data_IF_034300670414
#
_entry.id   IF_034300670414
#
_cell.length_a   1.000
_cell.length_b   1.000
_cell.length_c   1.000
_cell.angle_alpha   90.00
_cell.angle_beta   90.00
_cell.angle_gamma   90.00
#
_symmetry.space_group_name_H-M   'P 1'
#
loop_
_entity.id
_entity.type
_entity.pdbx_description
1 polymer ?
#
# COMPACT_ATOMS: atom_id res chain seq x y z
N UNK A 1 -17.11 -33.82 29.06
CA UNK A 1 -16.63 -32.79 28.91
C UNK A 1 -15.59 -33.02 27.76
N UNK A 2 -14.98 -34.36 26.94
CA UNK A 2 -14.41 -33.98 25.95
C UNK A 2 -15.12 -33.08 24.87
N UNK A 3 -16.08 -33.58 24.93
CA UNK A 3 -17.19 -32.28 23.55
C UNK A 3 -17.21 -31.19 24.42
N UNK A 4 -17.63 -31.26 25.33
CA UNK A 4 -17.64 -29.31 26.15
C UNK A 4 -16.81 -28.57 25.62
N UNK A 5 -15.10 -29.65 26.19
CA UNK A 5 -13.65 -28.82 26.02
C UNK A 5 -13.88 -29.07 24.59
N UNK A 6 -14.33 -29.82 23.68
CA UNK A 6 -13.74 -29.54 22.04
C UNK A 6 -14.71 -28.56 21.55
N UNK A 7 -16.04 -28.39 21.83
CA UNK A 7 -16.98 -27.28 21.49
C UNK A 7 -16.14 -25.77 22.42
N UNK A 8 -15.57 -26.23 23.30
CA UNK A 8 -15.18 -24.49 23.54
C UNK A 8 -13.52 -24.06 22.77
N UNK A 9 -12.82 -25.57 22.40
CA UNK A 9 -11.81 -25.40 21.74
C UNK A 9 -12.07 -25.13 20.12
N UNK A 10 -13.35 -25.45 20.27
CA UNK A 10 -13.68 -25.20 18.60
C UNK A 10 -13.86 -23.88 18.50
N UNK A 11 -14.47 -23.52 19.74
CA UNK A 11 -15.05 -21.93 19.39
C UNK A 11 -13.91 -21.01 19.50
N UNK A 12 -12.55 -21.43 20.00
CA UNK A 12 -11.67 -20.62 20.32
C UNK A 12 -10.84 -20.50 19.75
N UNK A 13 -10.85 -21.99 18.68
CA UNK A 13 -10.00 -21.98 17.69
C UNK A 13 -10.81 -21.54 16.41
N UNK A 14 -11.83 -21.65 16.51
CA UNK A 14 -13.25 -20.73 15.62
C UNK A 14 -12.62 -19.12 16.04
N UNK A 15 -12.52 -18.75 16.68
CA UNK A 15 -12.28 -17.36 16.74
C UNK A 15 -10.60 -17.19 16.67
N UNK A 16 -10.23 -18.06 17.26
CA UNK A 16 -8.37 -17.67 16.87
C UNK A 16 -8.30 -18.14 15.47
N UNK A 17 -9.12 -18.76 14.34
CA UNK A 17 -9.11 -18.71 13.00
C UNK A 17 -9.14 -17.47 12.16
N UNK A 18 -10.38 -16.96 12.88
CA UNK A 18 -10.92 -15.60 12.30
C UNK A 18 -9.97 -14.44 12.88
N UNK A 19 -9.51 -14.42 13.84
CA UNK A 19 -8.45 -13.77 14.02
C UNK A 19 -7.50 -13.60 13.40
N UNK A 20 -7.14 -15.20 12.83
CA UNK A 20 -5.56 -15.41 11.77
C UNK A 20 -6.19 -14.77 10.68
N UNK A 21 -7.31 -15.48 10.45
CA UNK A 21 -7.41 -14.95 8.89
C UNK A 21 -8.08 -13.24 8.52
N UNK A 22 -7.92 -12.70 9.79
CA UNK A 22 -8.00 -11.53 9.36
C UNK A 22 -7.01 -10.64 9.49
N UNK A 23 -5.96 -11.09 10.47
CA UNK A 23 -4.57 -11.00 10.72
C UNK A 23 -3.94 -10.95 9.18
N UNK A 24 -4.03 -12.02 8.65
CA UNK A 24 -3.67 -12.08 7.26
C UNK A 24 -4.15 -11.34 6.20
N UNK A 25 -5.82 -11.20 6.02
CA UNK A 25 -6.25 -9.93 4.97
C UNK A 25 -5.28 -8.98 5.50
N UNK A 26 -5.52 -8.60 6.64
CA UNK A 26 -4.72 -7.04 6.85
C UNK A 26 -3.44 -7.00 6.52
N UNK A 27 -2.40 -8.60 6.22
CA UNK A 27 -1.08 -8.37 6.22
C UNK A 27 -1.05 -8.24 4.56
N UNK A 28 -2.11 -8.73 3.99
CA UNK A 28 -2.31 -8.75 2.23
C UNK A 28 -2.63 -7.85 2.17
N UNK A 29 -3.45 -7.08 2.61
CA UNK A 29 -4.03 -5.51 2.59
C UNK A 29 -2.86 -4.52 2.40
N UNK A 30 -2.28 -4.41 3.66
CA UNK A 30 -0.91 -3.98 3.61
C UNK A 30 0.16 -4.19 2.84
N UNK A 31 0.53 -5.40 1.98
CA UNK A 31 1.79 -5.89 1.18
C UNK A 31 0.98 -4.65 0.16
N UNK A 32 -0.42 -5.44 -0.48
CA UNK A 32 -1.00 -4.85 -1.64
C UNK A 32 -0.47 -3.24 -1.93
N UNK A 33 -1.11 -2.90 -0.53
CA UNK A 33 -0.93 -1.36 -0.67
C UNK A 33 0.12 -0.96 -1.07
N UNK A 34 0.97 -1.32 -0.30
CA UNK A 34 2.15 -1.18 -0.37
C UNK A 34 3.43 -1.29 -1.96
N UNK A 35 3.05 -2.38 -2.34
CA UNK A 35 3.49 -2.89 -3.46
C UNK A 35 3.07 -2.13 -4.66
N UNK A 36 1.32 -1.51 -4.51
CA UNK A 36 0.88 -0.67 -5.41
C UNK A 36 1.59 0.58 -4.97
N UNK A 37 1.89 1.17 -4.22
CA UNK A 37 2.31 2.41 -3.75
C UNK A 37 3.89 2.27 -4.39
N UNK A 38 4.63 1.18 -4.40
CA UNK A 38 6.20 1.39 -4.89
C UNK A 38 5.95 0.93 -6.22
N UNK A 39 5.19 0.65 -7.17
CA UNK A 39 4.65 0.99 -8.53
C UNK A 39 4.60 2.16 -8.90
N UNK A 40 3.67 3.38 -8.52
CA UNK A 40 3.44 4.03 -8.47
C UNK A 40 4.74 4.97 -8.84
N UNK A 41 5.29 5.09 -7.54
CA UNK A 41 6.42 6.14 -7.17
C UNK A 41 7.38 5.32 -8.64
N UNK A 42 7.79 4.01 -8.43
CA UNK A 42 9.03 3.82 -9.68
C UNK A 42 8.55 4.54 -11.03
N UNK A 43 6.95 4.02 -11.52
CA UNK A 43 6.69 4.61 -12.80
C UNK A 43 6.99 6.08 -12.91
N UNK A 44 6.64 6.94 -11.48
CA UNK A 44 6.43 8.82 -11.22
C UNK A 44 8.14 8.58 -11.70
N UNK A 45 9.26 7.69 -11.15
CA UNK A 45 10.36 8.22 -11.24
C UNK A 45 11.06 7.66 -12.65
N UNK A 46 10.66 6.82 -12.94
CA UNK A 46 10.67 6.13 -15.02
C UNK A 46 10.12 7.27 -15.46
N UNK A 47 8.92 8.10 -15.67
CA UNK A 47 8.82 9.02 -16.29
C UNK A 47 9.48 10.28 -16.29
N UNK A 48 10.04 10.88 -14.73
CA UNK A 48 10.74 11.85 -14.50
C UNK A 48 12.23 11.33 -15.02
N UNK A 49 12.19 10.21 -15.29
CA UNK A 49 14.12 10.36 -15.76
C UNK A 49 13.86 10.23 -17.70
N UNK A 50 12.99 9.76 -18.21
CA UNK A 50 12.50 10.15 -19.30
C UNK A 50 12.10 11.64 -19.67
N UNK A 51 11.52 12.26 -18.89
CA UNK A 51 11.40 13.68 -19.17
C UNK A 51 12.74 14.78 -18.92
N UNK A 52 13.54 14.11 -17.91
CA UNK A 52 15.50 14.99 -17.65
C UNK A 52 15.96 14.49 -18.78
N UNK A 53 16.00 13.15 -19.49
CA UNK A 53 16.63 13.21 -20.94
C UNK A 53 16.20 13.49 -21.67
N UNK A 54 15.05 13.66 -22.14
CA UNK A 54 14.49 14.76 -23.69
C UNK A 54 14.79 15.96 -23.26
N UNK A 55 14.95 16.46 -21.97
CA UNK A 55 14.74 17.85 -21.98
C UNK A 55 16.72 17.91 -21.94
N UNK A 56 17.12 17.08 -21.27
CA UNK A 56 18.91 17.25 -21.76
C UNK A 56 19.14 17.82 -23.12
N UNK A 57 18.88 17.32 -24.08
CA UNK A 57 19.10 17.61 -25.77
C UNK A 57 18.67 18.96 -25.74
N UNK A 58 17.56 19.70 -25.44
CA UNK A 58 17.14 20.52 -25.31
C UNK A 58 17.26 22.03 -24.78
N UNK A 59 18.66 21.55 -23.99
CA UNK A 59 19.47 22.46 -23.18
C UNK A 59 19.15 22.66 -21.98
N UNK A 60 19.94 23.65 -20.67
CA UNK A 60 20.22 23.40 -19.39
C UNK A 60 18.95 23.70 -18.60
N UNK A 61 18.33 24.84 -19.21
CA UNK A 61 17.01 25.51 -18.99
C UNK A 61 15.51 24.50 -19.11
N UNK A 62 15.97 23.55 -19.93
CA UNK A 62 14.73 22.61 -20.00
C UNK A 62 15.06 21.23 -19.23
N UNK A 63 15.95 21.22 -19.03
CA UNK A 63 16.56 20.05 -18.22
C UNK A 63 16.36 20.55 -16.69
N UNK A 64 16.21 21.65 -16.01
CA UNK A 64 16.03 22.15 -14.78
C UNK A 64 14.22 22.04 -14.58
N UNK A 65 13.45 22.53 -16.12
CA UNK A 65 12.43 22.57 -15.97
C UNK A 65 11.58 20.72 -15.50
N UNK A 66 12.20 20.15 -16.62
CA UNK A 66 11.99 18.78 -16.47
C UNK A 66 12.40 17.97 -15.19
N UNK A 67 13.44 18.57 -14.69
CA UNK A 67 13.68 17.81 -13.13
C UNK A 67 12.43 18.21 -12.02
N UNK A 68 12.77 19.81 -12.47
CA UNK A 68 11.07 20.43 -11.30
C UNK A 68 9.82 19.42 -11.53
N UNK A 69 9.34 19.94 -12.73
CA UNK A 69 7.94 18.56 -13.25
C UNK A 69 8.57 17.41 -12.86
N UNK A 70 9.11 16.34 -13.24
CA UNK A 70 9.47 14.99 -12.59
C UNK A 70 9.28 14.82 -11.06
N UNK A 71 10.12 16.33 -10.34
CA UNK A 71 10.36 15.70 -8.94
C UNK A 71 8.51 16.51 -8.76
N UNK A 72 7.93 16.76 -8.88
CA UNK A 72 6.33 16.77 -8.63
C UNK A 72 5.83 15.62 -8.62
N UNK A 73 5.71 14.95 -10.19
CA UNK A 73 5.26 13.67 -10.47
C UNK A 73 5.17 12.99 -9.77
N UNK A 74 7.02 12.65 -8.83
CA UNK A 74 7.34 11.67 -8.01
C UNK A 74 6.51 12.04 -6.24
N UNK A 75 6.73 13.17 -5.95
CA UNK A 75 5.82 13.63 -5.20
C UNK A 75 4.41 13.76 -5.01
N UNK A 76 3.93 13.52 -5.76
CA UNK A 76 2.36 13.38 -6.12
C UNK A 76 2.32 11.56 -6.27
N UNK A 77 3.14 11.05 -7.00
CA UNK A 77 3.35 9.16 -6.54
C UNK A 77 3.10 8.94 -5.25
N UNK A 78 4.16 9.53 -4.27
CA UNK A 78 4.17 9.75 -3.07
C UNK A 78 3.26 9.85 -2.34
N UNK A 79 2.28 10.68 -2.39
CA UNK A 79 0.58 11.09 -1.86
C UNK A 79 0.22 10.12 -2.19
N UNK A 80 -0.22 9.48 -3.20
CA UNK A 80 -0.98 8.53 -3.53
C UNK A 80 -0.45 6.94 -3.29
N UNK A 81 0.58 6.71 -3.12
CA UNK A 81 1.26 5.83 -2.22
C UNK A 81 0.68 5.90 -0.70
N UNK A 82 0.98 6.87 -0.23
CA UNK A 82 0.67 7.05 1.05
C UNK A 82 -1.05 7.07 1.17
N UNK A 83 -1.80 7.85 0.40
CA UNK A 83 -2.97 7.39 0.60
C UNK A 83 -3.95 6.13 0.46
N UNK A 84 -3.00 5.10 -0.50
CA UNK A 84 -3.18 3.58 -0.73
C UNK A 84 -2.53 2.92 1.02
N UNK A 85 -1.88 3.36 1.34
CA UNK A 85 -1.80 2.51 2.75
C UNK A 85 -2.53 3.27 3.99
N UNK A 86 -2.79 3.65 3.90
CA UNK A 86 -3.94 4.76 4.69
C UNK A 86 -5.26 4.05 4.27
N UNK A 87 -5.86 3.73 2.93
CA UNK A 87 -6.84 3.41 2.89
C UNK A 87 -6.76 1.79 3.16
N UNK A 88 -5.71 1.02 3.40
CA UNK A 88 -5.72 0.00 3.64
C UNK A 88 -5.93 -0.32 5.09
N UNK A 89 -5.12 0.38 5.91
CA UNK A 89 -5.50 0.78 7.22
C UNK A 89 -6.98 1.14 7.37
N UNK A 90 -7.57 1.84 6.75
CA UNK A 90 -8.87 2.41 7.40
C UNK A 90 -9.63 0.84 6.89
N UNK A 91 -9.26 -0.25 5.65
CA UNK A 91 -9.93 -1.41 5.71
C UNK A 91 -9.75 -2.53 6.70
N UNK A 92 -8.83 -2.37 7.11
CA UNK A 92 -8.01 -3.47 8.03
C UNK A 92 -9.07 -2.96 9.79
N UNK A 93 -9.08 -1.37 9.80
CA UNK A 93 -10.02 -0.91 11.10
C UNK A 93 -11.26 -1.63 10.62
N UNK A 94 -11.89 -1.31 10.06
CA UNK A 94 -13.17 -2.03 9.52
C UNK A 94 -13.51 -3.44 10.10
N UNK A 95 -12.49 -4.07 9.26
CA UNK A 95 -12.31 -5.89 9.78
C UNK A 95 -12.22 -6.13 11.35
N UNK A 96 -11.58 -5.42 11.58
CA UNK A 96 -11.08 -5.56 13.32
C UNK A 96 -12.51 -4.99 14.09
N UNK A 97 -13.33 -4.02 13.96
CA UNK A 97 -14.48 -3.13 14.39
C UNK A 97 -15.47 -4.24 13.92
N UNK A 98 -15.25 -4.59 13.48
CA UNK A 98 -16.65 -5.74 12.86
C UNK A 98 -16.68 -6.97 13.80
N UNK A 99 -15.46 -7.20 14.58
CA UNK A 99 -15.29 -8.20 15.09
C UNK A 99 -16.25 -8.05 16.70
N UNK A 100 -15.71 -6.87 17.11
CA UNK A 100 -16.81 -6.45 18.38
C UNK A 100 -18.51 -6.61 18.42
#
# INVERSE_FOLDING_TARGET
VKNVVDEQIQKLTGSESLSEEIAKQAENLRAEAKRAGEKLIAAAQEQRAKLVEAAASKGALAKIAAEKGGDKLVQEAEKQAANLEAEAERQIEKLTSKKE
#
